data_IF_683166631665
#
_entry.id   IF_683166631665
#
_cell.length_a   1.000
_cell.length_b   1.000
_cell.length_c   1.000
_cell.angle_alpha   90.00
_cell.angle_beta   90.00
_cell.angle_gamma   90.00
#
_symmetry.space_group_name_H-M   'P 1'
#
loop_
_entity.id
_entity.type
_entity.pdbx_description
1 polymer ?
#
# COMPACT_ATOMS: atom_id res chain seq x y z
N UNK A 1 -3.59 7.22 17.75
CA UNK A 1 -5.05 8.16 17.57
C UNK A 1 -5.92 7.94 16.28
N UNK A 2 -6.90 7.85 17.17
CA UNK A 2 -8.43 7.70 16.53
C UNK A 2 -9.00 8.58 15.98
N UNK A 3 -8.91 8.91 14.85
CA UNK A 3 -9.58 10.49 14.38
C UNK A 3 -10.87 9.83 14.20
N UNK A 4 -11.89 11.15 13.77
CA UNK A 4 -13.52 10.47 14.12
C UNK A 4 -13.58 9.39 12.57
N UNK A 5 -14.37 8.69 13.28
CA UNK A 5 -14.95 7.71 12.49
C UNK A 5 -16.73 7.49 11.99
N UNK A 6 -16.52 7.84 10.70
CA UNK A 6 -18.28 7.58 9.89
C UNK A 6 -18.34 6.29 9.18
N UNK A 7 -19.63 5.58 9.90
CA UNK A 7 -19.90 4.51 9.37
C UNK A 7 -20.45 4.67 8.14
N UNK A 8 -20.77 4.00 6.82
CA UNK A 8 -21.28 3.96 5.64
C UNK A 8 -21.80 2.43 5.63
N UNK A 9 -23.17 2.54 4.63
CA UNK A 9 -23.64 1.18 4.24
C UNK A 9 -23.70 1.03 2.91
N UNK A 10 -23.49 0.09 2.48
CA UNK A 10 -23.86 -0.06 1.32
C UNK A 10 -23.91 -1.74 0.69
N UNK A 11 -24.84 -1.56 -0.51
CA UNK A 11 -25.33 -2.99 -1.03
C UNK A 11 -23.99 -3.45 -1.98
N UNK A 12 -23.81 -4.90 -1.81
CA UNK A 12 -22.69 -5.19 -2.56
C UNK A 12 -23.10 -6.26 -3.81
N UNK A 13 -22.84 -6.67 -4.76
CA UNK A 13 -23.07 -7.73 -5.98
C UNK A 13 -22.63 -8.72 -4.60
N UNK A 14 -23.16 -10.36 -4.97
CA UNK A 14 -22.70 -11.72 -4.17
C UNK A 14 -21.39 -11.70 -4.23
N UNK A 15 -20.80 -11.79 -5.63
CA UNK A 15 -19.45 -12.30 -5.71
C UNK A 15 -18.82 -11.57 -4.68
N UNK A 16 -18.74 -10.53 -4.27
CA UNK A 16 -18.09 -9.68 -3.69
C UNK A 16 -17.87 -9.56 -1.89
N UNK A 17 -19.52 -10.24 -1.89
CA UNK A 17 -19.79 -10.06 -0.41
C UNK A 17 -19.02 -11.99 -0.18
N UNK A 18 -19.50 -12.41 -0.95
CA UNK A 18 -18.62 -14.18 -0.59
C UNK A 18 -17.30 -13.80 -0.10
N UNK A 19 -16.51 -13.30 -1.12
CA UNK A 19 -15.04 -12.42 -0.81
C UNK A 19 -14.88 -11.68 0.04
N UNK A 20 -15.45 -11.22 0.68
CA UNK A 20 -14.99 -9.93 1.73
C UNK A 20 -15.64 -11.22 3.57
N UNK A 21 -16.25 -11.96 2.66
CA UNK A 21 -16.52 -13.01 3.93
C UNK A 21 -15.37 -13.86 4.60
N UNK A 22 -14.78 -14.08 3.59
CA UNK A 22 -13.30 -14.78 3.93
C UNK A 22 -12.54 -14.14 4.07
N UNK A 23 -12.43 -12.80 4.90
CA UNK A 23 -11.17 -12.06 5.31
C UNK A 23 -11.58 -12.32 6.65
N UNK A 24 -10.37 -12.35 7.43
CA UNK A 24 -10.75 -12.17 8.72
C UNK A 24 -11.01 -11.04 9.02
N UNK A 25 -11.44 -9.77 8.31
CA UNK A 25 -11.55 -8.84 8.94
C UNK A 25 -12.04 -7.69 7.90
N UNK A 26 -13.08 -7.76 6.88
CA UNK A 26 -13.89 -7.52 6.18
C UNK A 26 -13.47 -5.62 6.22
N UNK A 27 -13.61 -5.16 6.78
CA UNK A 27 -14.01 -3.47 7.19
C UNK A 27 -12.62 -3.19 7.11
N UNK A 28 -11.33 -4.00 7.27
CA UNK A 28 -10.04 -3.53 7.59
C UNK A 28 -9.69 -3.71 6.25
N UNK A 29 -9.75 -4.49 5.57
CA UNK A 29 -9.36 -5.02 4.51
C UNK A 29 -10.49 -3.82 3.07
N UNK A 30 -11.04 -3.44 3.31
CA UNK A 30 -12.17 -2.48 2.67
C UNK A 30 -11.57 -1.09 2.78
N UNK A 31 -10.84 -0.94 4.10
CA UNK A 31 -10.31 0.42 3.88
C UNK A 31 -8.98 0.28 3.76
N UNK A 32 -8.25 -0.82 3.75
CA UNK A 32 -7.13 -0.84 3.40
C UNK A 32 -6.62 -0.82 1.51
N UNK A 33 -7.50 -1.45 1.27
CA UNK A 33 -8.15 -1.51 -0.43
C UNK A 33 -8.42 0.55 -0.91
N UNK A 34 -9.60 0.51 -0.10
CA UNK A 34 -9.65 2.04 -0.29
C UNK A 34 -8.48 3.39 -0.73
N UNK A 35 -8.08 3.03 0.81
CA UNK A 35 -6.29 4.04 0.87
C UNK A 35 -5.01 3.51 -0.06
N UNK A 36 -5.16 2.45 -0.64
CA UNK A 36 -4.48 2.06 -1.78
C UNK A 36 -4.69 2.40 -2.83
N UNK A 37 -6.50 3.07 -3.24
CA UNK A 37 -6.59 3.31 -4.05
C UNK A 37 -6.32 4.74 -4.47
N UNK A 38 -6.50 5.42 -3.15
CA UNK A 38 -6.25 7.23 -2.88
C UNK A 38 -4.94 7.23 -3.15
N UNK A 39 -4.05 6.62 -2.71
CA UNK A 39 -2.43 6.73 -2.82
C UNK A 39 -2.08 6.37 -4.57
N UNK A 40 -2.95 5.74 -5.15
CA UNK A 40 -2.49 5.80 -6.60
C UNK A 40 -2.94 7.08 -7.33
N UNK A 41 -4.49 7.52 -7.20
CA UNK A 41 -5.13 8.30 -7.85
C UNK A 41 -3.89 10.00 -7.07
N UNK A 42 -3.63 9.72 -6.11
CA UNK A 42 -2.71 11.26 -5.63
C UNK A 42 -1.44 11.04 -6.18
N UNK A 43 -0.89 9.83 -6.86
CA UNK A 43 0.61 9.74 -7.29
C UNK A 43 0.36 10.40 -9.27
N UNK A 44 -0.95 9.48 -9.55
CA UNK A 44 -1.37 9.89 -10.96
C UNK A 44 -1.50 11.20 -11.24
N UNK A 45 -2.52 12.08 -9.97
CA UNK A 45 -2.44 13.42 -10.15
C UNK A 45 -1.13 14.28 -10.06
N UNK A 46 0.37 13.51 -9.17
CA UNK A 46 1.43 14.40 -9.36
C UNK A 46 2.16 13.87 -10.31
N UNK A 47 2.02 12.42 -11.18
CA UNK A 47 2.19 12.70 -12.43
C UNK A 47 1.86 13.85 -13.50
N UNK A 48 0.19 13.78 -13.33
CA UNK A 48 -0.02 14.93 -14.15
C UNK A 48 0.36 16.14 -14.35
N UNK A 49 0.23 16.77 -13.34
CA UNK A 49 1.22 18.03 -13.00
C UNK A 49 2.49 18.20 -13.23
N UNK A 50 3.29 17.16 -13.29
CA UNK A 50 5.00 17.39 -14.23
C UNK A 50 4.59 16.81 -15.85
N UNK A 51 2.92 16.76 -16.42
CA UNK A 51 3.29 16.91 -17.63
C UNK A 51 3.35 15.43 -17.97
N UNK A 52 3.70 14.60 -17.14
CA UNK A 52 4.07 13.26 -17.45
C UNK A 52 2.25 12.35 -17.37
N UNK A 53 1.80 11.25 -18.00
CA UNK A 53 0.79 10.70 -18.53
C UNK A 53 1.41 9.36 -18.16
N UNK A 54 0.35 8.49 -17.22
CA UNK A 54 0.41 7.20 -17.38
C UNK A 54 -0.30 6.64 -17.92
N UNK A 55 -0.16 5.83 -19.26
CA UNK A 55 -0.67 5.27 -19.82
C UNK A 55 -1.24 3.65 -19.80
N UNK A 56 -2.49 3.47 -20.13
CA UNK A 56 -2.73 2.10 -19.35
C UNK A 56 -1.59 0.95 -20.15
N UNK A 57 -1.44 0.88 -21.53
CA UNK A 57 -0.51 0.24 -21.76
C UNK A 57 0.73 0.06 -21.32
N UNK A 58 1.08 1.36 -20.40
CA UNK A 58 2.48 1.18 -19.66
C UNK A 58 2.46 0.77 -18.59
N UNK A 59 1.41 0.72 -17.92
CA UNK A 59 1.09 -0.07 -16.28
C UNK A 59 1.05 -1.25 -16.79
N UNK A 60 0.31 -1.70 -17.81
CA UNK A 60 -0.22 -3.56 -18.52
C UNK A 60 1.62 -3.79 -18.61
N UNK A 61 2.40 -3.13 -19.21
CA UNK A 61 3.69 -3.88 -19.45
C UNK A 61 4.69 -3.41 -17.94
N UNK A 62 4.74 -2.35 -17.31
CA UNK A 62 5.19 -2.38 -15.90
C UNK A 62 5.01 -4.17 -15.14
N UNK A 63 3.15 -3.96 -14.81
CA UNK A 63 3.19 -5.12 -13.82
C UNK A 63 3.59 -6.17 -15.09
N UNK A 64 3.81 -6.76 -16.00
CA UNK A 64 4.25 -7.61 -16.61
C UNK A 64 5.49 -8.07 -16.01
N UNK A 65 6.00 -7.13 -16.73
CA UNK A 65 7.35 -6.99 -15.56
C UNK A 65 7.80 -7.51 -14.35
N UNK A 66 6.71 -6.76 -13.24
CA UNK A 66 7.16 -6.93 -12.21
C UNK A 66 6.70 -8.42 -11.76
N UNK A 67 5.54 -8.85 -12.32
CA UNK A 67 5.08 -10.09 -12.23
C UNK A 67 7.05 -11.35 -12.44
N UNK A 68 7.35 -11.18 -13.34
CA UNK A 68 8.52 -11.97 -13.74
C UNK A 68 9.24 -11.98 -12.72
N UNK A 69 10.02 -10.39 -12.49
CA UNK A 69 11.26 -9.94 -11.56
C UNK A 69 10.36 -10.99 -10.20
N UNK A 70 9.17 -11.13 -9.74
CA UNK A 70 8.29 -11.34 -8.65
C UNK A 70 8.60 -12.62 -8.54
N UNK A 71 8.54 -13.99 -9.67
CA UNK A 71 8.79 -15.09 -9.81
C UNK A 71 10.42 -15.58 -9.27
N UNK A 72 11.12 -15.23 -9.40
CA UNK A 72 12.50 -15.08 -9.17
C UNK A 72 12.74 -14.33 -7.72
N UNK A 73 12.03 -14.26 -6.79
CA UNK A 73 12.38 -13.54 -5.59
C UNK A 73 11.97 -14.85 -4.87
N UNK A 74 13.10 -15.27 -3.86
CA UNK A 74 12.69 -16.30 -3.01
C UNK A 74 11.50 -15.69 -1.90
N UNK A 75 10.94 -16.60 -1.12
CA UNK A 75 9.86 -16.37 -0.48
C UNK A 75 10.49 -15.52 0.45
N UNK A 76 9.52 -14.75 1.06
CA UNK A 76 9.81 -13.97 1.82
C UNK A 76 11.30 -12.44 1.53
N UNK A 77 11.17 -12.46 0.53
CA UNK A 77 12.41 -11.37 -0.03
C UNK A 77 11.68 -9.97 -0.12
N UNK A 78 10.29 -10.21 -0.40
CA UNK A 78 9.41 -8.86 -0.21
C UNK A 78 9.06 -8.41 0.88
N UNK A 79 8.94 -9.27 1.69
CA UNK A 79 9.25 -8.80 3.21
C UNK A 79 10.35 -8.16 4.13
N UNK A 80 10.97 -8.96 3.45
CA UNK A 80 12.95 -8.41 4.20
C UNK A 80 12.95 -7.08 3.38
N UNK A 81 12.95 -6.73 2.63
CA UNK A 81 12.84 -5.51 1.28
C UNK A 81 12.01 -4.32 2.15
N UNK A 82 10.95 -4.66 2.19
CA UNK A 82 9.57 -3.73 3.55
C UNK A 82 10.41 -2.97 4.92
N UNK A 83 10.62 -4.37 5.29
CA UNK A 83 11.63 -4.24 6.54
C UNK A 83 12.74 -3.35 6.29
N UNK A 84 13.37 -3.24 5.37
CA UNK A 84 14.37 -2.91 4.94
C UNK A 84 14.16 -0.80 4.65
N UNK A 85 13.59 -1.00 3.82
CA UNK A 85 13.21 0.20 3.87
C UNK A 85 12.36 0.99 4.96
N UNK A 86 11.50 0.19 6.10
CA UNK A 86 11.26 0.79 6.78
C UNK A 86 11.63 1.63 7.85
N UNK A 87 12.97 0.67 8.39
CA UNK A 87 14.28 0.86 9.07
C UNK A 87 14.75 2.11 8.35
N UNK A 88 14.73 2.32 7.31
CA UNK A 88 15.55 3.27 6.60
C UNK A 88 14.65 4.65 6.57
N UNK A 89 13.58 4.30 6.86
CA UNK A 89 12.96 5.48 6.59
C UNK A 89 13.00 6.21 7.96
N UNK A 90 12.90 5.35 9.07
CA UNK A 90 12.79 5.65 10.34
C UNK A 90 14.57 6.77 10.51
N UNK A 91 15.38 6.11 10.13
CA UNK A 91 16.63 7.05 10.27
C UNK A 91 16.63 8.11 9.66
N UNK A 92 16.31 8.07 8.67
CA UNK A 92 15.86 9.29 7.67
C UNK A 92 15.17 10.18 7.83
N UNK A 93 14.20 10.22 9.28
CA UNK A 93 13.10 10.58 10.07
C UNK A 93 13.88 11.16 11.47
N UNK A 94 15.02 10.93 11.79
CA UNK A 94 15.81 11.27 12.52
C UNK A 94 15.33 10.44 13.80
N UNK A 95 14.14 9.34 13.96
CA UNK A 95 14.28 8.75 15.41
C UNK A 95 15.70 8.21 16.06
N UNK A 96 16.38 9.22 16.25
CA UNK A 96 17.33 8.30 17.55
C UNK A 96 17.08 7.80 18.47
N UNK A 97 17.40 6.79 19.02
CA UNK A 97 16.44 6.12 20.32
C UNK A 97 16.27 7.10 21.27
N UNK A 98 15.46 7.22 22.46
CA UNK A 98 15.66 7.98 23.29
C UNK A 98 16.14 7.17 24.22
N UNK A 99 16.79 6.20 24.43
CA UNK A 99 17.74 5.64 25.57
C UNK A 99 19.47 5.61 24.81
N UNK A 100 19.81 7.26 25.41
CA UNK A 100 20.91 7.07 25.84
C UNK A 100 21.08 7.26 27.09
N UNK A 101 22.01 6.78 28.48
CA UNK A 101 21.85 7.03 29.49
C UNK A 101 22.80 7.91 29.74
N UNK A 102 22.46 8.97 30.49
CA UNK A 102 23.13 9.84 30.77
C UNK A 102 24.57 9.77 31.98
N UNK A 103 25.43 9.83 31.38
CA UNK A 103 27.22 9.75 32.25
C UNK A 103 27.12 10.84 33.17
#
# INVERSE_FOLDING_TARGET
MTGPVSKKSFSLPADVAERLEREPNASAYVVDAVRARMRAEDLDAEFARRGMTVSAQGRARARVQRAQVEQEWSPGRRQALRERSRRAAREMAGETDPHAPAA
#
